data_IF_727539602693
#
_entry.id   IF_727539602693
#
_cell.length_a   1.000
_cell.length_b   1.000
_cell.length_c   1.000
_cell.angle_alpha   90.00
_cell.angle_beta   90.00
_cell.angle_gamma   90.00
#
_symmetry.space_group_name_H-M   'P 1'
#
loop_
_entity.id
_entity.type
_entity.pdbx_description
1 polymer ?
#
# COMPACT_ATOMS: atom_id res chain seq x y z
N UNK A 1 -12.44 -7.67 14.37
CA UNK A 1 -12.64 -6.64 13.41
C UNK A 1 -11.48 -6.80 12.40
N UNK A 2 -11.52 -6.28 11.24
CA UNK A 2 -9.76 -6.25 10.23
C UNK A 2 -9.27 -5.04 10.25
N UNK A 3 -7.96 -5.41 10.58
CA UNK A 3 -6.88 -4.05 10.47
C UNK A 3 -6.62 -3.53 8.97
N UNK A 4 -7.77 -2.66 8.79
CA UNK A 4 -6.96 -2.02 7.24
C UNK A 4 -5.73 -1.82 7.05
N UNK A 5 -4.77 -0.78 8.20
CA UNK A 5 -3.76 -0.81 8.10
C UNK A 5 -2.96 -1.63 7.89
N UNK A 6 -2.67 -3.09 8.40
CA UNK A 6 -2.29 -3.97 7.87
C UNK A 6 -2.37 -4.80 6.78
N UNK A 7 -3.60 -4.76 6.58
CA UNK A 7 -4.03 -5.08 4.84
C UNK A 7 -3.47 -4.41 4.16
N UNK A 8 -3.28 -2.81 3.82
CA UNK A 8 -2.74 -2.03 3.03
C UNK A 8 -1.06 -2.06 3.05
N UNK A 9 -0.30 -2.42 3.90
CA UNK A 9 1.20 -2.64 3.95
C UNK A 9 0.90 -4.29 3.23
N UNK A 10 1.12 -5.23 3.57
CA UNK A 10 0.55 -6.16 2.91
C UNK A 10 0.27 -6.49 1.13
N UNK A 11 -0.87 -5.47 0.86
CA UNK A 11 -0.80 -5.58 -0.78
C UNK A 11 0.16 -4.45 -1.04
N UNK A 12 1.13 -3.75 -0.49
CA UNK A 12 1.74 -2.70 -0.93
C UNK A 12 3.24 -3.77 -0.83
N UNK A 13 3.64 -5.15 -0.21
CA UNK A 13 4.64 -5.70 -0.04
C UNK A 13 4.59 -6.48 -1.27
N UNK A 14 3.13 -6.96 -1.24
CA UNK A 14 2.76 -8.30 -2.86
C UNK A 14 2.84 -7.48 -4.14
N UNK A 15 3.01 -6.12 -4.02
CA UNK A 15 3.05 -5.35 -5.33
C UNK A 15 4.44 -5.04 -5.54
N UNK A 16 5.22 -5.06 -4.59
CA UNK A 16 6.65 -4.79 -5.10
C UNK A 16 7.30 -6.16 -5.01
N UNK A 17 6.74 -7.27 -4.75
CA UNK A 17 7.64 -8.62 -4.85
C UNK A 17 7.07 -8.82 -6.49
N UNK A 18 6.55 -8.60 -7.14
CA UNK A 18 6.18 -8.64 -8.78
C UNK A 18 6.57 -7.70 -9.44
N UNK A 19 6.61 -6.35 -9.21
CA UNK A 19 6.22 -5.16 -10.30
C UNK A 19 7.16 -4.19 -9.18
N UNK A 20 8.64 -3.19 -10.00
CA UNK A 20 8.92 -2.39 -9.33
C UNK A 20 7.89 -0.91 -9.44
N UNK A 21 7.83 -0.33 -8.52
CA UNK A 21 6.54 0.41 -8.12
C UNK A 21 7.54 2.21 -7.94
N UNK A 22 6.83 3.17 -8.24
CA UNK A 22 7.35 4.56 -7.31
C UNK A 22 6.22 4.41 -6.19
N UNK A 23 6.94 5.15 -5.03
CA UNK A 23 6.04 5.43 -3.50
C UNK A 23 5.24 6.14 -3.96
N UNK A 24 4.54 7.09 -4.74
CA UNK A 24 3.49 7.45 -4.99
C UNK A 24 2.32 6.36 -6.13
N UNK A 25 3.00 5.95 -7.13
CA UNK A 25 2.36 4.80 -7.85
C UNK A 25 2.00 4.01 -7.33
N UNK A 26 2.10 3.75 -6.16
CA UNK A 26 2.61 2.73 -5.55
C UNK A 26 0.56 2.74 -4.28
N UNK A 27 0.78 4.12 -4.00
CA UNK A 27 0.19 4.77 -3.30
C UNK A 27 -1.51 5.11 -4.50
N UNK A 28 -1.52 5.72 -5.66
CA UNK A 28 -2.02 5.76 -6.43
C UNK A 28 -3.28 4.26 -6.81
N UNK A 29 -2.56 2.89 -6.87
CA UNK A 29 -2.66 1.80 -7.28
C UNK A 29 -3.92 1.63 -5.86
N UNK A 30 -3.31 2.06 -4.40
CA UNK A 30 -3.51 0.99 -3.28
C UNK A 30 -5.40 2.01 -3.09
N UNK A 31 -5.14 2.85 -3.36
CA UNK A 31 -6.06 4.47 -3.43
C UNK A 31 -7.10 3.84 -4.46
N UNK A 32 -6.69 3.61 -5.65
CA UNK A 32 -8.12 2.81 -6.50
C UNK A 32 -8.49 1.45 -5.99
N UNK A 33 -7.78 0.63 -4.86
CA UNK A 33 -8.01 -0.73 -4.63
C UNK A 33 -9.51 -0.15 -3.24
N UNK A 34 -9.62 0.98 -3.27
CA UNK A 34 -10.55 1.34 -1.87
C UNK A 34 -9.62 1.35 -0.56
N UNK A 35 -8.50 1.38 -0.59
CA UNK A 35 -8.32 1.70 0.97
C UNK A 35 -8.02 3.24 1.05
N UNK A 36 -7.87 4.25 2.57
CA UNK A 36 -8.15 5.72 2.56
C UNK A 36 -6.53 5.66 2.55
N UNK A 37 -6.66 6.81 2.10
CA UNK A 37 -5.28 7.76 2.34
C UNK A 37 -4.08 7.24 3.58
N UNK A 38 -4.71 7.99 4.64
CA UNK A 38 -4.25 7.21 5.61
C UNK A 38 -3.74 5.74 6.21
N UNK A 39 -4.33 4.81 5.80
CA UNK A 39 -4.13 3.46 5.35
C UNK A 39 -2.95 2.97 4.42
N UNK A 40 -3.07 3.83 3.16
CA UNK A 40 -1.97 3.81 1.95
C UNK A 40 -1.22 4.55 2.18
N UNK A 41 -0.96 5.16 3.05
CA UNK A 41 0.29 6.07 2.96
C UNK A 41 1.04 5.33 4.01
N UNK A 42 0.41 4.73 5.19
CA UNK A 42 1.24 4.00 6.19
C UNK A 42 1.27 2.80 5.52
N UNK A 43 0.43 1.85 4.70
CA UNK A 43 1.33 0.66 4.65
C UNK A 43 2.48 0.95 3.43
N UNK A 44 2.33 1.70 2.41
CA UNK A 44 3.53 1.87 1.92
C UNK A 44 4.78 2.36 2.32
N UNK A 45 4.54 3.52 3.08
CA UNK A 45 5.81 3.67 4.24
C UNK A 45 6.55 2.53 4.72
N UNK A 46 5.89 1.43 5.23
CA UNK A 46 6.18 0.19 5.80
C UNK A 46 7.02 -0.63 5.53
N UNK A 47 6.43 -0.54 3.84
CA UNK A 47 7.35 -1.22 3.09
C UNK A 47 9.13 0.01 2.43
N UNK A 48 9.41 0.50 3.25
CA UNK A 48 10.05 1.38 2.98
C UNK A 48 10.49 2.27 1.48
N UNK A 49 9.86 2.65 0.88
CA UNK A 49 9.40 3.60 0.21
C UNK A 49 9.13 5.10 0.36
#
# INVERSE_FOLDING_TARGET
NVDWFEQAWLSAESYLDYTAFSRSGLIDQLLYEGFTQEQVTYGVDKTGL
#
